data_IF_558026779692
#
_entry.id   IF_558026779692
#
_cell.length_a   1.000
_cell.length_b   1.000
_cell.length_c   1.000
_cell.angle_alpha   90.00
_cell.angle_beta   90.00
_cell.angle_gamma   90.00
#
_symmetry.space_group_name_H-M   'P 1'
#
loop_
_entity.id
_entity.type
_entity.pdbx_description
1 polymer ?
#
# COMPACT_ATOMS: atom_id res chain seq x y z
N UNK A 1 -13.73 26.10 4.50
CA UNK A 1 -14.36 24.40 4.31
C UNK A 1 -13.02 24.13 3.43
N UNK A 2 -12.71 22.93 4.36
CA UNK A 2 -11.14 21.98 3.56
C UNK A 2 -11.78 21.58 2.04
N UNK A 3 -10.88 21.24 1.36
CA UNK A 3 -11.66 21.64 -0.34
C UNK A 3 -10.97 20.33 -1.04
N UNK A 4 -11.90 18.97 -0.48
CA UNK A 4 -11.71 17.65 -1.20
C UNK A 4 -11.84 17.69 -2.61
N UNK A 5 -10.80 17.45 -3.04
CA UNK A 5 -11.04 17.22 -4.86
C UNK A 5 -10.60 15.87 -5.31
N UNK A 6 -10.01 14.71 -4.80
CA UNK A 6 -9.75 13.66 -4.84
C UNK A 6 -10.73 12.71 -3.47
N UNK A 7 -11.42 11.72 -4.13
CA UNK A 7 -11.50 10.88 -3.51
C UNK A 7 -11.16 9.17 -3.73
N UNK A 8 -11.02 8.22 -3.19
CA UNK A 8 -10.29 7.12 -3.29
C UNK A 8 -11.05 6.04 -2.21
N UNK A 9 -10.99 5.57 -2.81
CA UNK A 9 -11.17 3.67 -2.30
C UNK A 9 -9.92 2.81 -2.38
N UNK A 10 -9.50 2.48 -1.12
CA UNK A 10 -8.31 1.78 -0.99
C UNK A 10 -8.73 0.96 -0.23
N UNK A 11 -8.60 -0.66 -1.00
CA UNK A 11 -8.41 -1.93 -0.22
C UNK A 11 -7.18 -2.37 -0.11
N UNK A 12 -6.55 -2.73 0.92
CA UNK A 12 -5.75 -3.55 1.60
C UNK A 12 -6.21 -5.18 1.40
N UNK A 13 -5.34 -5.96 1.01
CA UNK A 13 -5.75 -7.19 1.48
C UNK A 13 -4.63 -8.08 2.23
N UNK A 14 -4.88 -9.23 3.34
CA UNK A 14 -4.20 -9.50 4.24
C UNK A 14 -4.30 -11.51 3.43
N UNK A 15 -3.17 -11.47 2.39
CA UNK A 15 -3.12 -13.16 1.88
C UNK A 15 -2.44 -13.99 3.17
N UNK A 16 -3.02 -14.38 4.09
CA UNK A 16 -2.54 -15.28 5.12
C UNK A 16 -2.90 -14.72 6.32
N UNK A 17 -3.25 -16.41 7.34
CA UNK A 17 -3.90 -16.30 8.69
C UNK A 17 -3.25 -15.10 9.70
N UNK A 18 -2.32 -14.79 9.53
CA UNK A 18 -1.39 -13.52 10.63
C UNK A 18 -2.02 -12.29 11.15
N UNK A 19 -2.75 -12.21 12.00
CA UNK A 19 -3.43 -10.82 11.49
C UNK A 19 -2.32 -9.96 12.37
N UNK A 20 -2.13 -8.99 11.50
CA UNK A 20 -0.78 -7.89 12.07
C UNK A 20 -1.59 -6.03 11.03
N UNK A 21 -0.95 -5.53 11.84
CA UNK A 21 -1.60 -3.88 11.42
C UNK A 21 -1.19 -3.52 10.12
N UNK A 22 -2.11 -2.63 9.47
CA UNK A 22 -1.17 -2.37 8.00
C UNK A 22 -0.04 -0.64 8.41
N UNK A 23 0.97 -0.71 8.12
CA UNK A 23 1.28 0.41 8.26
C UNK A 23 1.22 1.01 6.60
N UNK A 24 0.98 2.55 6.58
CA UNK A 24 0.59 2.59 4.67
C UNK A 24 1.46 4.81 4.75
N UNK A 25 2.44 4.49 3.59
CA UNK A 25 3.06 5.85 3.02
C UNK A 25 2.17 5.95 1.55
N UNK A 26 1.28 7.10 2.04
CA UNK A 26 0.69 7.58 1.02
C UNK A 26 1.62 8.61 0.00
N UNK A 27 2.26 8.58 -1.18
CA UNK A 27 3.08 9.53 -1.73
C UNK A 27 1.88 10.71 -2.82
N UNK A 28 2.06 12.17 -2.39
CA UNK A 28 0.87 12.97 -2.93
C UNK A 28 1.90 13.25 -4.47
N UNK A 29 0.85 13.77 -5.70
CA UNK A 29 1.70 14.32 -7.12
C UNK A 29 2.59 15.80 -6.42
N UNK A 30 2.20 16.32 -5.10
CA UNK A 30 3.33 17.49 -5.04
C UNK A 30 4.94 17.65 -4.36
N UNK A 31 5.12 15.56 -3.72
CA UNK A 31 5.95 14.76 -3.19
C UNK A 31 6.17 15.41 -1.89
N UNK A 32 5.15 15.49 -1.06
CA UNK A 32 4.54 15.16 -0.11
C UNK A 32 3.92 13.46 0.74
N UNK A 33 4.79 13.03 1.63
CA UNK A 33 4.03 11.61 1.98
C UNK A 33 3.38 12.16 3.54
N UNK A 34 2.13 11.35 3.40
CA UNK A 34 1.62 10.83 4.78
C UNK A 34 1.59 9.44 5.34
N UNK A 35 1.93 8.76 6.22
CA UNK A 35 2.31 7.69 6.93
C UNK A 35 1.02 7.53 7.77
N UNK A 36 0.27 6.15 8.11
CA UNK A 36 -0.92 6.09 8.24
C UNK A 36 -0.80 4.33 9.13
N UNK A 37 -1.59 4.21 10.19
CA UNK A 37 -1.23 3.17 10.74
C UNK A 37 -2.20 2.52 11.07
N UNK A 38 -2.96 1.66 10.34
CA UNK A 38 -4.15 1.22 10.86
C UNK A 38 -3.99 -0.05 11.74
N UNK A 39 -4.72 0.19 12.95
CA UNK A 39 -4.44 -1.05 14.01
C UNK A 39 -5.02 -2.15 13.45
N UNK A 40 -4.90 -4.08 13.92
CA UNK A 40 -5.34 -5.10 14.11
C UNK A 40 -6.83 -5.07 14.14
N UNK A 41 -7.54 -4.14 14.73
CA UNK A 41 -9.02 -4.28 14.91
C UNK A 41 -9.83 -3.64 13.99
N UNK A 42 -9.13 -3.65 12.73
CA UNK A 42 -9.72 -3.46 11.55
C UNK A 42 -10.17 -4.72 10.49
N UNK A 43 -9.38 -5.91 11.14
CA UNK A 43 -9.70 -7.03 10.88
C UNK A 43 -11.13 -7.75 11.66
N UNK A 44 -11.55 -7.62 12.24
CA UNK A 44 -12.66 -8.05 13.55
C UNK A 44 -14.06 -7.96 12.91
N UNK A 45 -14.02 -7.19 11.69
CA UNK A 45 -15.05 -7.37 10.55
C UNK A 45 -15.03 -8.37 9.39
N UNK A 46 -13.89 -7.87 9.08
CA UNK A 46 -13.30 -9.01 7.90
C UNK A 46 -11.75 -9.10 7.92
N UNK A 47 -11.67 -10.83 8.08
CA UNK A 47 -10.16 -11.07 8.07
C UNK A 47 -9.51 -10.44 7.10
N UNK A 48 -10.07 -10.85 5.91
CA UNK A 48 -9.52 -10.74 4.52
C UNK A 48 -8.76 -9.72 3.81
N UNK A 49 -10.13 -9.00 3.92
CA UNK A 49 -9.97 -7.40 3.33
C UNK A 49 -10.55 -6.05 4.29
N UNK A 50 -9.87 -5.22 4.26
CA UNK A 50 -9.75 -3.84 4.88
C UNK A 50 -9.99 -3.01 3.83
N UNK A 51 -11.37 -2.14 3.55
CA UNK A 51 -11.32 -0.71 2.54
C UNK A 51 -11.52 0.13 4.01
N UNK A 52 -11.17 1.44 2.89
CA UNK A 52 -10.80 2.70 3.54
C UNK A 52 -11.29 3.61 2.25
N UNK A 53 -12.39 4.29 2.52
CA UNK A 53 -12.27 6.03 1.68
C UNK A 53 -11.49 6.84 2.59
N UNK A 54 -10.78 7.32 1.39
CA UNK A 54 -9.60 8.33 2.20
C UNK A 54 -10.23 10.00 0.86
N UNK A 55 -10.64 11.20 1.38
CA UNK A 55 -10.75 12.10 0.74
C UNK A 55 -9.35 12.80 1.23
N UNK A 56 -8.94 13.56 -0.21
CA UNK A 56 -7.66 14.14 0.04
C UNK A 56 -8.00 15.56 -0.68
N UNK A 57 -7.01 16.39 -0.27
CA UNK A 57 -6.96 17.62 -0.83
C UNK A 57 -6.09 17.71 -2.30
N UNK A 58 -5.33 16.47 -2.06
CA UNK A 58 -4.27 16.53 -3.30
C UNK A 58 -4.23 14.85 -3.70
N UNK A 59 -3.91 14.87 -5.50
CA UNK A 59 -3.60 13.75 -5.99
C UNK A 59 -2.51 12.79 -5.64
N UNK A 60 -3.06 11.17 -4.76
CA UNK A 60 -2.46 10.17 -4.57
C UNK A 60 -1.79 9.64 -5.61
N UNK A 61 -0.12 9.83 -5.61
CA UNK A 61 0.58 9.34 -7.09
C UNK A 61 1.18 7.83 -6.30
N UNK A 62 1.27 7.30 -5.64
CA UNK A 62 1.73 6.60 -4.60
C UNK A 62 1.35 5.85 -3.46
N UNK A 63 1.08 4.70 -3.25
CA UNK A 63 0.33 3.98 -2.16
C UNK A 63 1.83 3.18 -1.61
N UNK A 64 2.29 2.87 -0.58
CA UNK A 64 2.79 1.56 -0.21
C UNK A 64 2.64 0.87 1.29
N UNK A 65 3.01 -0.26 1.36
CA UNK A 65 2.43 -0.58 2.37
C UNK A 65 3.84 -1.10 3.28
N UNK A 66 4.07 -1.08 4.27
CA UNK A 66 5.22 -1.39 5.20
C UNK A 66 6.60 -0.72 4.47
N UNK A 67 6.15 0.37 4.61
CA UNK A 67 7.82 0.93 3.62
C UNK A 67 9.27 1.02 4.80
N UNK A 68 8.66 0.18 5.93
CA UNK A 68 9.99 0.16 6.92
C UNK A 68 10.45 -1.34 7.22
N UNK A 69 9.40 -2.18 6.42
CA UNK A 69 9.34 -3.64 6.95
C UNK A 69 9.21 -3.85 8.29
N UNK A 70 8.52 -3.54 8.62
CA UNK A 70 8.60 -3.43 10.53
C UNK A 70 7.81 -4.96 10.20
N UNK A 71 6.98 -5.54 9.35
CA UNK A 71 6.01 -6.79 9.23
C UNK A 71 6.55 -7.81 8.60
N UNK A 72 6.72 -9.05 9.42
CA UNK A 72 6.84 -10.24 8.55
C UNK A 72 6.34 -10.62 7.34
N UNK A 73 5.92 -10.03 6.46
CA UNK A 73 5.58 -10.68 4.93
C UNK A 73 6.78 -11.18 4.71
N UNK A 74 6.15 -12.27 3.62
CA UNK A 74 6.81 -13.30 2.79
C UNK A 74 6.90 -12.51 1.01
N UNK A 75 5.91 -11.57 0.89
CA UNK A 75 6.03 -11.14 0.00
C UNK A 75 5.92 -9.62 -0.06
N UNK A 76 6.97 -9.09 -0.45
CA UNK A 76 7.55 -7.32 -0.48
C UNK A 76 7.30 -7.06 -1.74
N UNK A 77 6.71 -7.51 -2.77
CA UNK A 77 6.65 -7.26 -4.64
C UNK A 77 5.56 -6.20 -4.56
N UNK A 78 4.27 -7.03 -4.24
CA UNK A 78 3.04 -6.36 -4.49
C UNK A 78 2.68 -5.23 -3.04
N UNK A 79 3.58 -4.85 -2.42
CA UNK A 79 3.35 -4.15 -1.29
C UNK A 79 3.15 -2.24 -2.21
N UNK A 80 3.33 -2.45 -2.81
CA UNK A 80 3.10 -1.07 -3.94
C UNK A 80 2.23 -0.92 -4.76
N UNK A 81 1.30 0.71 -4.76
CA UNK A 81 0.78 0.84 -5.71
C UNK A 81 1.32 2.55 -6.48
N UNK A 82 1.17 2.51 -7.89
CA UNK A 82 1.43 1.55 -8.81
C UNK A 82 2.00 0.21 -8.38
N UNK A 83 2.05 -0.86 -8.96
CA UNK A 83 3.26 -2.01 -8.78
C UNK A 83 3.92 -1.74 -9.45
N UNK A 84 5.28 -1.96 -8.66
CA UNK A 84 6.78 -1.61 -9.38
C UNK A 84 7.03 -2.92 -10.44
N UNK A 85 7.26 -2.66 -11.77
CA UNK A 85 8.23 -3.70 -12.17
C UNK A 85 9.71 -4.23 -11.56
N UNK A 86 9.31 -5.32 -10.96
CA UNK A 86 10.28 -5.82 -10.23
C UNK A 86 11.11 -6.59 -11.44
N UNK A 87 12.39 -6.25 -11.88
CA UNK A 87 12.74 -7.06 -13.22
C UNK A 87 12.71 -8.45 -12.32
N UNK A 88 13.05 -9.58 -13.14
CA UNK A 88 13.24 -11.00 -12.36
C UNK A 88 14.46 -10.80 -13.35
N UNK A 89 15.74 -12.20 -12.32
CA UNK A 89 16.56 -12.92 -12.12
C UNK A 89 16.90 -13.11 -13.99
N UNK A 90 15.30 -13.86 -14.78
CA UNK A 90 15.56 -14.15 -15.76
C UNK A 90 15.20 -13.57 -16.91
N UNK A 91 14.80 -12.22 -16.63
CA UNK A 91 14.63 -11.03 -17.57
C UNK A 91 15.67 -10.66 -17.95
N UNK A 92 16.90 -10.23 -16.66
CA UNK A 92 18.59 -10.02 -16.80
C UNK A 92 18.94 -11.06 -17.63
N UNK A 93 18.92 -12.11 -17.02
CA UNK A 93 19.83 -13.06 -18.03
C UNK A 93 19.51 -12.97 -19.72
N UNK A 94 18.28 -12.89 -20.32
CA UNK A 94 17.54 -12.63 -21.60
C UNK A 94 18.41 -11.17 -21.87
N UNK A 95 18.37 -10.48 -21.22
CA UNK A 95 19.30 -9.37 -21.81
C UNK A 95 20.44 -9.21 -22.11
N UNK A 96 21.76 -10.09 -21.29
CA UNK A 96 22.74 -10.29 -21.28
C UNK A 96 23.48 -11.72 -22.26
N UNK A 97 22.44 -11.80 -23.24
CA UNK A 97 22.62 -12.82 -24.41
C UNK A 97 21.78 -12.01 -25.83
#
# INVERSE_FOLDING_TARGET
>A
MEKTNYLYEITFNKPGGLVMPILVEYTYADGSTLTERYPVQIWRKNDDSYSRLLASEKEIVGVQVDPNEETADVNTTNNSWPRTKVQTDFDRFKETN
#
